data_IF_524621443391
#
_entry.id   IF_524621443391
#
_cell.length_a   1.000
_cell.length_b   1.000
_cell.length_c   1.000
_cell.angle_alpha   90.00
_cell.angle_beta   90.00
_cell.angle_gamma   90.00
#
_symmetry.space_group_name_H-M   'P 1'
#
loop_
_entity.id
_entity.type
_entity.pdbx_description
1 polymer ?
#
# COMPACT_ATOMS: atom_id res chain seq x y z
N UNK A 1 -51.27 33.43 17.91
CA UNK A 1 -50.02 33.72 17.37
C UNK A 1 -49.29 32.19 18.12
N UNK A 2 -49.23 30.90 18.01
CA UNK A 2 -48.38 30.10 18.15
C UNK A 2 -48.01 28.92 17.98
N UNK A 3 -48.30 29.02 16.05
CA UNK A 3 -48.35 28.13 15.19
C UNK A 3 -47.19 28.52 13.91
N UNK A 4 -46.29 29.69 14.33
CA UNK A 4 -45.41 30.27 13.53
C UNK A 4 -44.30 30.12 13.91
N UNK A 5 -43.88 29.55 15.42
CA UNK A 5 -42.69 29.42 16.30
C UNK A 5 -42.23 28.13 15.49
N UNK A 6 -43.22 26.87 15.09
CA UNK A 6 -42.57 25.96 14.87
C UNK A 6 -41.88 25.71 13.27
N UNK A 7 -42.34 26.80 12.62
CA UNK A 7 -41.53 26.44 11.44
C UNK A 7 -40.02 27.39 11.31
N UNK A 8 -39.92 28.06 12.26
CA UNK A 8 -38.22 28.57 12.10
C UNK A 8 -37.15 27.60 12.74
N UNK A 9 -38.22 26.84 13.53
CA UNK A 9 -36.75 25.62 14.79
C UNK A 9 -36.65 24.31 13.68
N UNK A 10 -37.15 24.51 12.05
CA UNK A 10 -36.94 23.26 11.54
C UNK A 10 -36.35 24.13 10.26
N UNK A 11 -35.90 25.14 10.18
CA UNK A 11 -34.67 25.71 8.89
C UNK A 11 -33.24 26.32 9.81
N UNK A 12 -32.92 25.96 11.12
CA UNK A 12 -32.09 25.94 11.60
C UNK A 12 -30.99 24.57 11.83
N UNK A 13 -32.00 23.21 11.35
CA UNK A 13 -31.52 22.12 11.85
C UNK A 13 -30.81 21.79 9.86
N UNK A 14 -30.65 22.75 9.31
CA UNK A 14 -30.29 22.47 7.95
C UNK A 14 -28.82 23.25 7.86
N UNK A 15 -28.26 24.15 8.67
CA UNK A 15 -27.20 24.37 8.45
C UNK A 15 -25.72 23.80 9.28
N UNK A 16 -26.16 22.35 10.02
CA UNK A 16 -25.82 21.57 10.83
C UNK A 16 -25.43 20.19 10.37
N UNK A 17 -25.88 20.24 8.74
CA UNK A 17 -25.10 19.22 7.71
C UNK A 17 -23.62 19.74 7.90
N UNK A 18 -22.71 19.30 8.82
CA UNK A 18 -21.31 18.92 8.54
C UNK A 18 -21.21 17.97 7.17
N UNK A 19 -21.43 18.57 6.32
CA UNK A 19 -20.92 17.44 5.43
C UNK A 19 -19.19 17.05 5.32
N UNK A 20 -19.41 15.73 5.89
CA UNK A 20 -18.12 15.27 5.89
C UNK A 20 -18.02 14.99 4.57
N UNK A 21 -17.58 15.81 3.94
CA UNK A 21 -16.83 15.64 2.89
C UNK A 21 -16.18 14.93 3.09
N UNK A 22 -16.36 13.88 2.28
CA UNK A 22 -15.18 12.34 2.20
C UNK A 22 -13.60 13.27 2.19
N UNK A 23 -13.03 13.70 2.74
CA UNK A 23 -11.72 13.94 2.69
C UNK A 23 -11.60 13.55 1.18
N UNK A 24 -11.11 14.44 0.09
CA UNK A 24 -11.00 14.42 -1.12
C UNK A 24 -10.02 13.08 -1.45
N UNK A 25 -10.48 11.48 -1.28
CA UNK A 25 -10.05 10.55 -1.39
C UNK A 25 -8.84 10.31 -2.46
N UNK A 26 -8.02 10.92 -2.44
CA UNK A 26 -6.86 11.31 -3.47
C UNK A 26 -5.81 12.17 -2.87
N UNK A 27 -5.44 11.68 -1.58
CA UNK A 27 -4.81 12.60 -0.65
C UNK A 27 -3.27 12.63 -1.98
N UNK A 28 -2.83 13.76 -2.12
CA UNK A 28 -1.50 13.99 -2.69
C UNK A 28 -0.32 12.99 -2.20
N UNK A 29 -0.11 12.07 -3.22
CA UNK A 29 0.62 10.58 -3.44
C UNK A 29 2.16 11.47 -3.79
N UNK A 30 2.69 11.83 -2.67
CA UNK A 30 3.72 12.77 -2.70
C UNK A 30 4.64 11.33 -2.50
N UNK A 31 5.67 11.21 -4.00
CA UNK A 31 6.74 10.09 -3.92
C UNK A 31 7.73 10.03 -3.24
N UNK A 32 8.09 11.19 -2.48
CA UNK A 32 9.28 11.49 -1.43
C UNK A 32 8.98 11.01 0.02
N UNK A 33 7.46 11.44 0.35
CA UNK A 33 7.03 11.11 1.37
C UNK A 33 6.63 9.31 1.84
N UNK A 34 6.49 8.31 0.18
CA UNK A 34 6.21 7.18 0.11
C UNK A 34 8.10 6.73 0.51
N UNK A 35 8.92 7.26 -0.12
CA UNK A 35 10.31 6.70 0.04
C UNK A 35 10.67 6.62 1.51
N UNK A 36 10.47 8.24 1.87
CA UNK A 36 10.76 7.94 3.12
C UNK A 36 10.23 6.91 4.45
N UNK A 37 8.53 6.90 4.09
CA UNK A 37 7.77 5.82 4.97
C UNK A 37 8.71 4.45 4.75
N UNK A 38 8.69 4.05 3.54
CA UNK A 38 9.35 2.76 3.37
C UNK A 38 11.23 2.81 3.67
N UNK A 39 12.05 3.72 3.75
CA UNK A 39 13.22 3.69 4.69
C UNK A 39 12.71 3.55 6.23
N UNK A 40 11.91 4.39 6.43
CA UNK A 40 11.78 3.99 7.80
C UNK A 40 11.49 2.31 8.25
N UNK A 41 10.61 1.99 7.87
CA UNK A 41 9.99 0.77 7.63
C UNK A 41 11.18 -0.59 7.98
N UNK A 42 11.76 -0.24 6.67
CA UNK A 42 13.17 -0.93 6.60
C UNK A 42 14.53 -0.48 7.77
N UNK A 43 14.18 0.60 8.27
CA UNK A 43 15.89 0.70 9.48
C UNK A 43 14.77 0.15 10.69
N UNK A 44 13.39 -0.33 10.85
CA UNK A 44 12.79 -0.38 12.07
C UNK A 44 12.66 -1.73 11.96
N UNK A 45 13.65 -2.50 10.74
CA UNK A 45 13.29 -3.73 10.32
C UNK A 45 14.63 -4.88 11.21
N UNK A 46 14.31 -5.81 11.28
CA UNK A 46 15.74 -6.83 11.68
C UNK A 46 16.71 -6.93 10.66
N UNK A 47 16.49 -6.06 9.45
CA UNK A 47 17.08 -6.57 8.22
C UNK A 47 18.35 -5.69 8.48
N UNK A 48 18.58 -4.60 9.26
CA UNK A 48 19.97 -3.93 9.58
C UNK A 48 20.80 -3.46 7.78
N UNK A 49 19.82 -2.93 7.14
CA UNK A 49 20.55 -2.16 6.42
C UNK A 49 21.04 -1.24 6.27
N UNK A 50 22.16 -0.51 5.49
CA UNK A 50 22.63 0.68 5.47
C UNK A 50 21.85 1.38 4.57
N UNK A 51 22.30 2.79 4.75
CA UNK A 51 20.90 3.78 4.11
C UNK A 51 21.02 3.66 2.61
N UNK A 52 22.38 3.59 2.02
CA UNK A 52 22.32 3.14 0.82
C UNK A 52 21.85 1.48 -0.12
N UNK A 53 21.58 0.77 1.15
CA UNK A 53 20.80 -0.46 1.11
C UNK A 53 19.78 -0.33 0.78
N UNK A 54 19.08 0.20 1.78
CA UNK A 54 17.50 0.47 2.00
C UNK A 54 17.47 1.24 0.72
N UNK A 55 17.41 2.59 0.14
CA UNK A 55 17.87 2.82 -1.06
C UNK A 55 17.78 1.46 -2.27
N UNK A 56 18.47 1.00 -2.69
CA UNK A 56 18.78 0.28 -3.99
C UNK A 56 17.63 -0.76 -3.49
N UNK A 57 17.32 -1.50 -2.16
CA UNK A 57 15.72 -2.35 -1.99
C UNK A 57 14.55 -1.46 -2.47
N UNK A 58 14.64 -0.55 -2.32
CA UNK A 58 13.11 0.00 -2.30
C UNK A 58 12.83 0.65 -3.81
N UNK A 59 14.03 1.27 -4.41
CA UNK A 59 14.23 0.98 -5.87
C UNK A 59 14.10 0.27 -6.84
N UNK A 60 14.31 -0.54 -6.32
CA UNK A 60 14.48 -2.75 -7.05
C UNK A 60 12.74 -2.25 -7.06
N UNK A 61 12.20 -2.63 -5.47
CA UNK A 61 10.94 -3.25 -5.10
C UNK A 61 9.96 -2.16 -5.80
N UNK A 62 10.27 -1.02 -6.36
CA UNK A 62 9.49 0.29 -6.96
C UNK A 62 9.28 -0.76 -8.51
N UNK A 63 10.44 -0.50 -9.20
CA UNK A 63 10.56 -1.15 -10.72
C UNK A 63 9.61 -2.67 -10.76
N UNK A 64 10.09 -3.48 -10.21
CA UNK A 64 9.37 -4.43 -9.87
C UNK A 64 7.53 -4.40 -9.52
N UNK A 65 7.20 -3.41 -8.96
CA UNK A 65 5.81 -3.03 -8.52
C UNK A 65 5.31 -2.38 -9.58
N UNK A 66 5.98 -1.67 -10.22
CA UNK A 66 5.57 -1.15 -11.66
C UNK A 66 4.96 -2.11 -12.37
N UNK A 67 6.21 -3.29 -12.78
CA UNK A 67 5.54 -4.04 -14.13
C UNK A 67 4.67 -5.21 -13.72
N UNK A 68 4.62 -5.26 -12.19
CA UNK A 68 3.58 -6.38 -12.31
C UNK A 68 2.08 -5.44 -12.05
N UNK A 69 2.00 -3.98 -12.06
CA UNK A 69 0.67 -3.44 -12.49
C UNK A 69 0.41 -3.88 -14.18
N UNK A 70 1.33 -4.20 -14.84
CA UNK A 70 0.79 -4.52 -16.58
C UNK A 70 0.10 -6.04 -16.36
N UNK A 71 0.11 -6.58 -14.89
CA UNK A 71 -0.33 -8.41 -14.92
C UNK A 71 -1.74 -8.14 -14.76
N UNK A 72 -2.45 -7.04 -14.98
CA UNK A 72 -3.82 -6.85 -14.63
C UNK A 72 -4.67 -7.56 -15.47
N UNK A 73 -4.42 -7.48 -16.77
CA UNK A 73 -5.30 -7.66 -18.04
C UNK A 73 -4.78 -9.45 -18.20
N UNK A 74 -3.67 -10.05 -17.47
CA UNK A 74 -3.31 -11.78 -17.98
C UNK A 74 -4.28 -12.40 -17.29
N UNK A 75 -4.34 -13.61 -17.82
CA UNK A 75 -4.88 -14.76 -17.56
C UNK A 75 -4.52 -15.33 -16.07
N UNK A 76 -5.37 -15.96 -15.26
CA UNK A 76 -4.87 -16.27 -13.92
C UNK A 76 -3.40 -17.23 -13.74
N UNK A 77 -3.33 -18.11 -15.17
CA UNK A 77 -2.31 -18.77 -15.13
C UNK A 77 -1.26 -18.45 -15.71
N UNK A 78 -1.32 -17.21 -16.57
CA UNK A 78 -0.22 -16.07 -17.22
C UNK A 78 0.27 -15.41 -16.03
N UNK A 79 -0.67 -14.84 -15.30
CA UNK A 79 -0.58 -13.89 -14.03
C UNK A 79 0.73 -14.75 -12.98
N UNK A 80 0.25 -15.95 -12.66
CA UNK A 80 0.92 -16.96 -11.47
C UNK A 80 2.50 -17.09 -12.20
N UNK A 81 2.70 -17.39 -13.69
CA UNK A 81 3.79 -17.71 -14.02
C UNK A 81 4.76 -16.45 -14.24
N UNK A 82 4.15 -15.59 -14.62
CA UNK A 82 5.12 -13.83 -14.73
C UNK A 82 5.64 -13.61 -13.56
N UNK A 83 4.57 -13.69 -12.64
CA UNK A 83 4.66 -13.33 -11.12
C UNK A 83 5.93 -14.21 -10.08
N UNK A 84 6.11 -15.73 -10.92
CA UNK A 84 7.22 -16.30 -10.37
C UNK A 84 8.35 -15.89 -10.96
N UNK A 85 8.41 -15.51 -12.39
CA UNK A 85 9.73 -14.99 -12.82
C UNK A 85 9.80 -13.47 -12.35
N UNK A 86 9.22 -12.63 -12.23
CA UNK A 86 9.14 -11.44 -11.75
C UNK A 86 9.89 -11.49 -10.15
N UNK A 87 9.75 -12.51 -9.13
CA UNK A 87 9.86 -12.54 -8.14
C UNK A 87 11.34 -13.02 -8.00
N UNK A 88 11.34 -14.33 -9.19
CA UNK A 88 13.26 -14.77 -9.07
C UNK A 88 13.98 -13.37 -9.81
N UNK A 89 13.47 -12.43 -10.67
CA UNK A 89 14.29 -11.63 -11.58
C UNK A 89 14.76 -10.61 -10.06
N UNK A 90 13.58 -10.45 -9.52
CA UNK A 90 13.64 -9.54 -7.94
C UNK A 90 14.85 -9.71 -7.04
N UNK A 91 14.59 -10.73 -6.42
CA UNK A 91 15.27 -11.79 -5.84
C UNK A 91 16.98 -11.77 -6.14
N UNK A 92 17.40 -11.51 -7.64
CA UNK A 92 18.54 -11.63 -8.43
C UNK A 92 19.21 -10.52 -7.86
N UNK A 93 18.07 -9.14 -8.57
CA UNK A 93 18.55 -7.98 -8.49
C UNK A 93 18.45 -8.00 -6.95
N UNK A 94 17.68 -8.19 -5.78
CA UNK A 94 18.34 -7.45 -4.11
C UNK A 94 19.83 -8.26 -3.90
N UNK A 95 20.40 -9.64 -4.51
CA UNK A 95 21.21 -10.03 -4.05
C UNK A 95 22.65 -9.67 -4.56
N UNK A 96 22.57 -9.31 -6.09
CA UNK A 96 23.55 -8.12 -6.92
C UNK A 96 23.62 -6.85 -5.92
N UNK A 97 23.14 -6.31 -5.66
CA UNK A 97 22.77 -4.79 -5.43
C UNK A 97 23.15 -4.79 -3.40
N UNK A 98 22.77 -6.16 -2.83
CA UNK A 98 23.01 -6.49 -1.25
C UNK A 98 24.43 -6.65 -1.38
N UNK A 99 24.82 -7.42 -2.27
CA UNK A 99 26.47 -8.94 -2.38
C UNK A 99 25.74 -9.83 -1.28
N UNK A 100 25.19 -10.07 -0.68
CA UNK A 100 24.90 -10.99 0.09
C UNK A 100 22.94 -11.63 -0.63
N UNK A 101 23.01 -12.97 -0.51
CA UNK A 101 22.00 -13.45 -0.38
C UNK A 101 20.75 -14.14 0.08
N UNK A 102 21.92 -14.15 1.33
CA UNK A 102 21.21 -14.63 2.76
C UNK A 102 20.20 -13.40 3.42
N UNK A 103 20.92 -11.96 3.10
CA UNK A 103 20.23 -11.10 3.32
C UNK A 103 18.99 -10.00 1.94
N UNK A 104 19.21 -10.48 1.01
CA UNK A 104 18.21 -10.16 0.32
C UNK A 104 16.97 -11.15 -0.22
N UNK A 105 17.13 -13.01 0.76
CA UNK A 105 15.95 -13.61 0.86
C UNK A 105 15.14 -13.04 2.40
N UNK A 106 15.62 -12.63 2.98
CA UNK A 106 15.20 -11.88 4.36
C UNK A 106 14.22 -10.72 3.80
N UNK A 107 14.87 -9.90 2.95
CA UNK A 107 14.37 -8.41 1.90
C UNK A 107 12.71 -9.35 1.70
N UNK A 108 13.37 -10.31 0.98
CA UNK A 108 11.99 -11.14 0.41
C UNK A 108 10.92 -11.14 1.07
N UNK A 109 11.35 -12.48 2.30
CA UNK A 109 10.53 -12.83 3.65
C UNK A 109 9.95 -11.17 3.87
N UNK A 110 10.07 -10.00 4.18
CA UNK A 110 9.82 -8.75 4.99
C UNK A 110 8.83 -7.93 4.35
N UNK A 111 8.78 -8.22 3.01
CA UNK A 111 8.15 -7.74 1.50
C UNK A 111 7.01 -8.44 1.45
N UNK A 112 7.06 -9.70 1.36
CA UNK A 112 5.90 -11.12 1.76
C UNK A 112 5.56 -10.90 2.73
N UNK A 113 5.63 -10.97 3.87
CA UNK A 113 4.97 -10.69 4.96
C UNK A 113 4.17 -9.42 4.99
N UNK A 114 4.63 -8.57 4.89
CA UNK A 114 3.75 -6.89 4.65
C UNK A 114 2.46 -6.90 3.52
N UNK A 115 2.96 -8.07 2.63
CA UNK A 115 1.98 -8.32 1.91
C UNK A 115 0.99 -8.83 1.99
N UNK A 116 0.63 -10.15 3.12
CA UNK A 116 0.48 -10.92 3.52
C UNK A 116 -0.93 -9.83 4.55
N UNK A 117 -0.05 -9.27 5.39
CA UNK A 117 -0.46 -8.49 6.18
C UNK A 117 -1.58 -7.12 5.52
N UNK A 118 -1.04 -6.69 4.42
CA UNK A 118 -1.94 -5.98 3.73
C UNK A 118 -3.11 -6.39 3.00
N UNK A 119 -3.15 -7.53 2.61
CA UNK A 119 -3.79 -8.40 2.16
C UNK A 119 -5.07 -9.30 2.47
N UNK A 120 -4.78 -9.20 3.94
CA UNK A 120 -5.57 -9.41 5.49
C UNK A 120 -6.18 -8.59 5.50
N UNK A 121 -6.20 -7.15 5.41
CA UNK A 121 -7.09 -6.44 6.07
C UNK A 121 -8.17 -5.88 5.49
N UNK A 122 -7.59 -6.07 3.95
CA UNK A 122 -8.17 -5.55 2.59
C UNK A 122 -9.31 -5.82 1.75
N UNK A 123 -9.74 -6.89 2.02
CA UNK A 123 -10.61 -8.35 1.29
C UNK A 123 -11.51 -8.75 2.10
N UNK A 124 -11.52 -8.13 3.44
CA UNK A 124 -12.95 -9.06 3.85
C UNK A 124 -13.85 -7.68 5.28
N UNK A 125 -14.54 -7.25 3.76
CA UNK A 125 -16.22 -6.85 5.05
C UNK A 125 -16.72 -8.32 4.69
N UNK A 126 -16.93 -9.19 5.75
CA UNK A 126 -18.01 -10.41 5.69
C UNK A 126 -19.31 -9.60 5.31
N UNK A 127 -19.83 -9.70 3.97
CA UNK A 127 -21.10 -9.75 3.35
C UNK A 127 -22.12 -10.20 4.82
N UNK A 128 -22.64 -9.46 5.63
CA UNK A 128 -23.54 -9.96 6.40
C UNK A 128 -24.73 -9.89 5.90
N UNK A 129 -24.87 -11.60 5.61
CA UNK A 129 -26.52 -12.20 5.27
C UNK A 129 -26.93 -11.97 7.05
N UNK A 130 -28.07 -11.39 6.80
CA UNK A 130 -28.97 -11.51 7.37
C UNK A 130 -29.72 -12.77 6.58
#
# INVERSE_FOLDING_TARGET
MKKVIVLLAIAVTAITTNANAQPPQGGNFDPAAMKERQLKMLKESDLKLTDVQADSVIAINWEFQAQQRGFRDLTPEERQTKMKDINDAKLKRWTSALKDEALAKKVAEFYEKQRQQRGGQGGGRPAGNK
#
